data_IF_628517238785
#
_entry.id   IF_628517238785
#
_cell.length_a   1.000
_cell.length_b   1.000
_cell.length_c   1.000
_cell.angle_alpha   90.00
_cell.angle_beta   90.00
_cell.angle_gamma   90.00
#
_symmetry.space_group_name_H-M   'P 1'
#
loop_
_entity.id
_entity.type
_entity.pdbx_description
1 polymer ?
#
# COMPACT_ATOMS: atom_id res chain seq x y z
N UNK A 1 27.55 -5.56 -0.63
CA UNK A 1 26.08 -5.43 0.13
C UNK A 1 25.48 -3.89 0.27
N UNK A 2 24.60 -3.40 -0.26
CA UNK A 2 24.34 -2.16 0.20
C UNK A 2 23.36 -1.60 1.05
N UNK A 3 23.12 -0.50 1.63
CA UNK A 3 21.96 -0.20 2.27
C UNK A 3 21.06 0.93 1.13
N UNK A 4 19.88 0.78 1.23
CA UNK A 4 19.05 2.08 0.58
C UNK A 4 17.57 2.78 1.67
N UNK A 5 17.21 3.82 1.48
CA UNK A 5 16.65 4.44 1.74
C UNK A 5 15.39 4.94 0.95
N UNK A 6 14.42 4.70 0.71
CA UNK A 6 13.54 5.90 -0.34
C UNK A 6 12.15 6.36 0.07
N UNK A 7 11.97 7.29 0.13
CA UNK A 7 10.53 8.17 0.39
C UNK A 7 9.37 8.66 -1.41
N UNK A 8 8.57 8.34 -1.20
CA UNK A 8 7.98 8.83 -2.30
C UNK A 8 6.44 9.30 -1.43
N UNK A 9 5.59 10.20 -2.56
CA UNK A 9 4.69 11.07 -1.93
C UNK A 9 3.93 11.22 -3.48
N UNK A 10 2.61 11.04 -3.29
CA UNK A 10 1.53 11.21 -4.83
C UNK A 10 0.65 10.91 -4.39
N UNK A 11 -0.63 11.49 -5.20
CA UNK A 11 -1.92 11.09 -5.29
C UNK A 11 -2.20 9.87 -5.44
N UNK A 12 -3.18 9.17 -4.20
CA UNK A 12 -3.14 7.67 -4.35
C UNK A 12 -4.79 7.50 -4.20
N UNK A 13 -5.21 6.52 -5.44
CA UNK A 13 -6.85 6.22 -4.79
C UNK A 13 -7.09 4.99 -4.01
N UNK A 14 -8.08 5.17 -3.30
CA UNK A 14 -8.04 3.91 -2.91
C UNK A 14 -10.14 3.40 -3.15
N UNK A 15 -9.84 2.18 -3.29
CA UNK A 15 -11.38 1.38 -3.78
C UNK A 15 -11.96 0.09 -2.79
N UNK A 16 -12.41 0.41 -2.39
CA UNK A 16 -12.90 -0.58 -1.39
C UNK A 16 -14.35 -1.33 -1.92
N UNK A 17 -13.91 -2.42 -2.57
CA UNK A 17 -15.16 -3.34 -2.96
C UNK A 17 -16.47 -3.37 -1.90
N UNK A 18 -17.55 -3.91 -2.17
CA UNK A 18 -18.37 -4.17 -1.05
C UNK A 18 -18.37 -5.21 -0.85
N UNK A 19 -18.18 -5.02 0.78
CA UNK A 19 -18.09 -6.16 1.72
C UNK A 19 -19.55 -6.90 2.19
N UNK A 20 -19.66 -7.82 1.26
CA UNK A 20 -20.78 -8.75 1.54
C UNK A 20 -20.73 -9.54 2.84
N UNK A 21 -21.08 -9.11 3.97
CA UNK A 21 -20.94 -10.10 4.85
C UNK A 21 -22.84 -11.30 4.69
N UNK A 22 -22.30 -12.41 5.29
CA UNK A 22 -22.97 -13.40 5.30
C UNK A 22 -24.74 -13.24 5.59
N UNK A 23 -25.62 -12.75 4.68
CA UNK A 23 -27.58 -12.66 5.16
C UNK A 23 -27.66 -11.55 4.72
N UNK A 24 -27.62 -11.32 3.46
CA UNK A 24 -28.68 -10.26 3.33
C UNK A 24 -28.66 -8.76 3.85
N UNK A 25 -27.77 -8.67 4.85
CA UNK A 25 -27.61 -7.03 4.82
C UNK A 25 -26.27 -6.45 4.02
N UNK A 26 -26.72 -5.65 3.53
CA UNK A 26 -25.58 -4.87 2.43
C UNK A 26 -25.05 -3.28 3.49
N UNK A 27 -24.77 -3.92 4.94
CA UNK A 27 -24.51 -2.60 5.78
C UNK A 27 -23.25 -1.98 4.91
N UNK A 28 -22.13 -2.04 4.30
CA UNK A 28 -20.78 -1.67 4.10
C UNK A 28 -21.17 -1.39 2.35
N UNK A 29 -21.53 -0.72 1.95
CA UNK A 29 -21.32 -0.32 0.28
C UNK A 29 -19.86 -0.06 -0.08
N UNK A 30 -19.84 0.09 -1.32
CA UNK A 30 -18.33 0.57 -1.69
C UNK A 30 -17.95 1.67 -1.21
N UNK A 31 -16.78 1.80 -0.69
CA UNK A 31 -15.88 3.03 -0.51
C UNK A 31 -15.02 3.50 -1.02
N UNK A 32 -14.94 4.68 -1.96
CA UNK A 32 -13.92 5.26 -2.68
C UNK A 32 -13.50 6.77 -2.11
N UNK A 33 -12.01 6.71 -2.12
CA UNK A 33 -11.63 7.63 -2.18
C UNK A 33 -10.16 8.07 -2.62
N UNK A 34 -9.75 9.28 -2.91
CA UNK A 34 -8.69 9.79 -4.01
C UNK A 34 -8.02 11.04 -2.91
N UNK A 35 -6.62 11.07 -2.74
CA UNK A 35 -6.04 12.22 -1.57
C UNK A 35 -4.69 11.53 -1.78
N UNK A 36 -4.27 12.26 -1.31
CA UNK A 36 -2.71 12.20 -0.76
C UNK A 36 -2.36 10.87 0.40
N UNK A 37 -1.37 9.93 -0.50
CA UNK A 37 -0.59 9.16 0.11
C UNK A 37 0.92 9.45 -0.04
N UNK A 38 1.91 8.56 1.04
CA UNK A 38 3.31 8.23 1.22
C UNK A 38 3.76 7.25 1.58
N UNK A 39 4.86 7.29 1.29
CA UNK A 39 5.52 5.28 1.29
C UNK A 39 7.22 5.90 1.71
N UNK A 40 7.22 5.00 2.85
CA UNK A 40 8.70 4.89 2.91
C UNK A 40 9.30 3.46 2.59
N UNK A 41 10.65 3.35 2.12
CA UNK A 41 11.22 2.19 2.30
C UNK A 41 12.46 2.34 2.42
N UNK A 42 13.00 1.03 3.60
CA UNK A 42 14.30 1.18 3.69
C UNK A 42 14.60 -0.41 3.38
N UNK A 43 15.87 -0.90 3.34
CA UNK A 43 16.19 -1.93 3.04
C UNK A 43 17.52 -2.29 2.77
N UNK A 44 17.76 -3.81 2.18
CA UNK A 44 19.27 -4.01 2.12
C UNK A 44 18.95 -4.47 0.81
N UNK A 45 20.31 -4.30 -0.25
CA UNK A 45 20.51 -5.20 -1.50
C UNK A 45 22.02 -5.77 -1.74
N UNK A 46 21.81 -7.25 -2.03
CA UNK A 46 22.93 -7.60 -2.17
C UNK A 46 23.22 -7.94 -3.80
N UNK A 47 24.35 -7.74 -4.47
CA UNK A 47 24.25 -7.90 -6.10
C UNK A 47 25.39 -9.65 -5.94
N UNK A 48 24.37 -10.54 -6.57
CA UNK A 48 24.69 -11.67 -6.63
C UNK A 48 25.40 -11.81 -8.07
N UNK A 49 25.14 -11.02 -8.49
CA UNK A 49 26.25 -10.91 -9.86
C UNK A 49 26.38 -9.56 -10.77
N UNK A 50 27.25 -9.45 -11.44
CA UNK A 50 27.36 -8.21 -12.33
C UNK A 50 25.77 -7.27 -12.73
N UNK A 51 25.24 -8.68 -13.30
CA UNK A 51 23.71 -7.98 -13.81
C UNK A 51 22.45 -8.35 -12.90
N UNK A 52 22.91 -9.48 -11.59
CA UNK A 52 22.05 -10.01 -10.62
C UNK A 52 21.79 -8.71 -8.70
N UNK A 53 20.81 -7.93 -8.89
CA UNK A 53 20.71 -8.05 -7.50
C UNK A 53 19.02 -8.40 -6.84
N UNK A 54 19.40 -8.69 -5.91
CA UNK A 54 18.65 -9.17 -4.58
C UNK A 54 18.15 -8.08 -3.17
N UNK A 55 16.99 -8.11 -2.95
CA UNK A 55 17.05 -6.95 -1.91
C UNK A 55 15.77 -7.63 -0.89
N UNK A 56 16.30 -7.14 0.24
CA UNK A 56 15.11 -7.43 1.38
C UNK A 56 14.96 -5.88 1.72
N UNK A 57 13.58 -5.64 1.46
CA UNK A 57 13.10 -4.32 2.24
C UNK A 57 11.75 -4.34 2.96
N UNK A 58 11.54 -3.25 3.67
CA UNK A 58 10.47 -2.56 4.46
C UNK A 58 9.69 -1.69 3.56
N UNK A 59 8.30 -1.93 3.59
CA UNK A 59 7.60 -0.53 3.26
C UNK A 59 6.72 -0.33 4.23
N UNK A 60 6.76 1.31 4.69
CA UNK A 60 5.28 1.49 4.88
C UNK A 60 4.84 2.49 4.33
N UNK A 61 3.62 2.24 4.54
CA UNK A 61 2.90 3.06 3.40
C UNK A 61 1.29 3.70 4.15
N UNK A 62 1.36 4.90 3.75
CA UNK A 62 0.02 5.86 4.35
C UNK A 62 -0.66 5.67 3.18
N UNK A 63 -1.81 5.64 3.59
CA UNK A 63 -2.99 6.07 2.51
C UNK A 63 -4.14 6.92 2.73
N UNK A 64 -5.02 7.40 2.02
CA UNK A 64 -5.95 8.24 2.46
C UNK A 64 -6.75 7.37 3.07
N UNK A 65 -7.98 8.14 4.08
CA UNK A 65 -8.94 6.73 4.58
C UNK A 65 -9.79 6.78 3.68
N UNK A 66 -10.91 5.99 3.27
CA UNK A 66 -11.60 5.74 2.37
C UNK A 66 -13.02 6.11 3.14
N UNK A 67 -13.95 7.18 2.21
CA UNK A 67 -15.13 7.90 2.70
C UNK A 67 -16.31 7.05 1.85
N UNK A 68 -17.32 6.83 2.57
CA UNK A 68 -18.46 6.37 1.91
C UNK A 68 -19.75 7.76 2.32
N UNK A 69 -20.36 8.67 1.21
CA UNK A 69 -20.93 9.82 0.95
C UNK A 69 -22.04 9.70 1.12
N UNK A 70 -22.30 8.26 1.22
CA UNK A 70 -24.25 8.28 1.25
C UNK A 70 -24.71 7.66 2.65
N UNK A 71 -25.86 6.90 3.14
CA UNK A 71 -26.13 6.73 4.68
C UNK A 71 -26.29 5.00 4.16
N UNK A 72 -25.80 4.68 5.38
CA UNK A 72 -25.26 4.50 6.44
C UNK A 72 -23.66 5.19 6.23
N UNK A 73 -23.03 5.93 6.23
CA UNK A 73 -21.50 6.78 6.39
C UNK A 73 -21.10 6.12 6.81
N UNK A 74 -19.81 5.25 6.05
CA UNK A 74 -19.04 4.29 6.91
C UNK A 74 -17.18 5.71 6.57
N UNK A 75 -16.66 5.99 7.26
CA UNK A 75 -15.30 6.82 7.74
C UNK A 75 -14.18 5.47 7.99
N UNK A 76 -13.34 4.51 7.25
CA UNK A 76 -12.96 4.04 7.21
C UNK A 76 -11.20 4.85 7.61
N UNK A 77 -11.05 4.55 9.02
CA UNK A 77 -9.90 5.32 9.53
C UNK A 77 -8.26 5.09 8.55
N UNK A 78 -8.05 6.59 8.34
CA UNK A 78 -6.39 6.09 7.55
C UNK A 78 -5.69 5.07 7.24
N UNK A 79 -5.56 3.84 6.74
CA UNK A 79 -4.71 3.16 6.71
C UNK A 79 -3.28 3.32 6.56
N UNK A 80 -2.82 2.38 7.77
CA UNK A 80 -1.41 2.55 7.62
C UNK A 80 -0.70 1.07 7.56
N UNK A 81 -0.07 0.37 6.39
CA UNK A 81 0.52 -0.46 6.06
C UNK A 81 1.79 -1.13 6.02
N UNK A 82 2.75 -1.64 7.02
CA UNK A 82 3.57 -2.12 6.89
C UNK A 82 3.50 -3.42 6.09
N UNK A 83 4.60 -3.42 5.17
CA UNK A 83 5.05 -4.89 4.35
C UNK A 83 6.43 -5.18 4.09
N UNK A 84 6.85 -5.96 4.74
CA UNK A 84 8.34 -6.72 4.44
C UNK A 84 8.26 -7.66 3.31
N UNK A 85 9.55 -7.37 2.07
CA UNK A 85 9.07 -7.70 0.97
C UNK A 85 10.28 -8.14 0.90
N UNK A 86 10.80 -9.61 -0.57
CA UNK A 86 12.03 -9.59 -1.12
C UNK A 86 12.09 -9.54 -2.19
N UNK A 87 12.92 -8.84 -3.21
CA UNK A 87 12.63 -8.85 -4.76
C UNK A 87 13.81 -9.14 -5.52
N UNK A 88 14.09 -9.25 -6.74
CA UNK A 88 15.41 -9.83 -7.71
C UNK A 88 15.26 -8.78 -8.32
N UNK A 89 16.21 -7.99 -9.47
CA UNK A 89 16.25 -7.14 -10.01
C UNK A 89 17.40 -7.63 -10.99
N UNK A 90 17.51 -7.44 -12.41
CA UNK A 90 17.86 -7.46 -13.99
C UNK A 90 18.66 -6.40 -14.26
N UNK A 91 19.79 -6.22 -14.33
CA UNK A 91 20.19 -5.16 -15.27
C UNK A 91 20.65 -5.43 -16.63
N UNK A 92 20.11 -5.15 -17.62
CA UNK A 92 20.46 -5.35 -19.07
C UNK A 92 21.65 -4.51 -19.54
#
# INVERSE_FOLDING_TARGET
MGSFIGARAGWAKVDLPELGFTGGCSCFGPAKESGWGWQLRAGLAYRVAQQHRVSLQYTYLSLPGASRGAEPSVTYRRERFGALGVGYAYAF
#
